data_IF_551190226139
#
_entry.id   IF_551190226139
#
_cell.length_a   1.000
_cell.length_b   1.000
_cell.length_c   1.000
_cell.angle_alpha   90.00
_cell.angle_beta   90.00
_cell.angle_gamma   90.00
#
_symmetry.space_group_name_H-M   'P 1'
#
loop_
_entity.id
_entity.type
_entity.pdbx_description
1 polymer ?
#
# COMPACT_ATOMS: atom_id res chain seq x y z
N UNK A 1 -7.16 4.69 14.04
CA UNK A 1 -6.03 5.36 13.19
C UNK A 1 -5.72 4.75 12.33
N UNK A 2 -4.93 5.01 11.12
CA UNK A 2 -4.16 4.53 10.65
C UNK A 2 -2.90 5.03 10.24
N UNK A 3 -1.75 3.92 9.77
CA UNK A 3 -0.92 4.28 9.90
C UNK A 3 0.06 3.42 8.77
N UNK A 4 0.34 4.25 8.12
CA UNK A 4 0.94 3.21 6.74
C UNK A 4 1.72 4.31 5.83
N UNK A 5 2.47 3.88 4.58
CA UNK A 5 2.63 2.50 4.33
C UNK A 5 3.91 2.15 3.56
N UNK A 6 4.29 1.20 3.78
CA UNK A 6 5.74 0.27 3.17
C UNK A 6 4.97 0.53 1.15
N UNK A 7 6.49 0.05 1.02
CA UNK A 7 6.28 0.25 -0.51
C UNK A 7 7.56 -0.69 -1.16
N UNK A 8 7.29 -1.96 -0.99
CA UNK A 8 7.31 -3.12 -1.75
C UNK A 8 7.54 -4.00 -3.24
N UNK A 9 8.65 -4.64 -3.89
CA UNK A 9 8.64 -5.35 -4.54
C UNK A 9 8.61 -6.46 -4.43
N UNK A 10 7.58 -7.40 -3.91
CA UNK A 10 7.55 -8.31 -3.37
C UNK A 10 6.53 -9.19 -4.40
N UNK A 11 6.15 -9.03 -5.70
CA UNK A 11 4.74 -9.47 -6.92
C UNK A 11 4.04 -9.39 -6.33
N UNK A 12 3.43 -10.69 -6.13
CA UNK A 12 1.93 -11.15 -5.23
C UNK A 12 1.84 -10.65 -4.10
N UNK A 13 2.74 -10.97 -3.15
CA UNK A 13 3.01 -11.24 -1.66
C UNK A 13 2.22 -10.58 -0.89
N UNK A 14 1.24 -10.78 -0.18
CA UNK A 14 0.50 -10.14 0.58
C UNK A 14 0.90 -10.08 2.09
N UNK A 15 1.92 -10.98 2.42
CA UNK A 15 2.29 -11.11 3.63
C UNK A 15 2.39 -9.69 4.55
N UNK A 16 1.73 -9.99 5.41
CA UNK A 16 2.70 -8.90 6.55
C UNK A 16 4.27 -9.41 7.34
N UNK A 17 4.64 -8.47 7.53
CA UNK A 17 6.17 -8.96 7.81
C UNK A 17 6.35 -8.11 9.53
N UNK A 18 6.78 -8.96 10.13
CA UNK A 18 7.25 -7.96 11.27
C UNK A 18 8.05 -6.62 11.60
N UNK A 19 8.86 -6.33 10.24
CA UNK A 19 9.88 -5.96 10.23
C UNK A 19 8.77 -4.44 9.54
N UNK A 20 8.29 -4.88 8.26
CA UNK A 20 6.87 -3.39 7.72
C UNK A 20 6.21 -3.10 9.16
N UNK A 21 5.78 -3.77 10.37
CA UNK A 21 5.37 -3.42 11.45
C UNK A 21 5.91 -2.43 11.95
N UNK A 22 7.05 -2.79 12.55
CA UNK A 22 8.08 -2.26 13.26
C UNK A 22 8.44 -1.00 12.52
N UNK A 23 8.51 -1.21 11.52
CA UNK A 23 9.15 0.45 10.53
C UNK A 23 8.29 1.53 10.86
N UNK A 24 6.60 0.84 10.39
CA UNK A 24 5.82 2.05 10.18
C UNK A 24 5.11 2.19 11.79
N UNK A 25 5.42 1.58 12.74
CA UNK A 25 5.35 1.87 14.59
C UNK A 25 6.62 2.41 14.81
N UNK A 26 7.16 2.50 14.50
CA UNK A 26 8.72 3.07 14.91
C UNK A 26 9.08 5.02 14.31
N UNK A 27 8.15 4.55 13.24
CA UNK A 27 8.42 6.26 12.63
C UNK A 27 6.76 7.11 12.97
N UNK A 28 5.94 6.35 12.75
CA UNK A 28 4.77 7.14 13.63
C UNK A 28 4.94 7.56 14.79
N UNK A 29 5.62 6.83 15.91
CA UNK A 29 6.35 7.30 17.21
C UNK A 29 6.74 8.66 17.85
N UNK A 30 7.65 8.65 16.49
CA UNK A 30 8.73 9.85 16.20
C UNK A 30 7.49 11.30 16.00
N UNK A 31 6.56 11.17 15.12
CA UNK A 31 5.99 11.86 14.79
C UNK A 31 4.82 12.75 16.00
N UNK A 32 4.30 11.48 16.29
CA UNK A 32 3.26 11.33 17.42
C UNK A 32 3.32 10.02 18.47
N UNK A 33 4.08 10.80 19.39
CA UNK A 33 4.39 10.01 20.61
C UNK A 33 3.48 9.24 21.24
N UNK A 34 2.21 9.69 21.60
CA UNK A 34 1.05 8.86 22.25
C UNK A 34 0.77 7.88 21.69
N UNK A 35 1.17 7.53 20.40
CA UNK A 35 0.39 6.51 19.71
C UNK A 35 0.69 4.82 20.23
N UNK A 36 1.96 4.96 20.94
CA UNK A 36 2.13 3.91 21.85
C UNK A 36 1.32 3.18 22.84
N UNK A 37 0.42 4.01 23.21
CA UNK A 37 -1.12 3.63 23.95
C UNK A 37 -1.97 3.54 23.51
N UNK A 38 -1.91 3.52 22.13
CA UNK A 38 -3.34 3.25 21.08
C UNK A 38 -3.41 1.29 20.52
N UNK A 39 -4.14 0.79 20.90
CA UNK A 39 -3.94 -0.82 20.82
C UNK A 39 -3.97 -0.54 19.32
N UNK A 40 -3.03 -1.90 18.93
CA UNK A 40 -3.15 -2.08 17.12
C UNK A 40 -4.35 -3.03 16.61
N UNK A 41 -5.48 -2.52 16.15
CA UNK A 41 -6.36 -3.08 15.89
C UNK A 41 -6.39 -3.83 14.51
N UNK A 42 -5.58 -3.37 13.50
CA UNK A 42 -5.31 -4.27 12.38
C UNK A 42 -4.32 -4.15 11.48
N UNK A 43 -3.81 -5.11 10.98
CA UNK A 43 -2.20 -5.24 9.93
C UNK A 43 -3.15 -5.97 9.04
N UNK A 44 -2.76 -5.22 8.00
CA UNK A 44 -2.78 -5.46 6.22
C UNK A 44 -1.64 -5.50 5.38
N UNK A 45 -1.27 -5.82 4.26
CA UNK A 45 -0.54 -5.86 3.30
C UNK A 45 -1.78 -5.30 2.06
N UNK A 46 -1.28 -4.92 1.05
CA UNK A 46 -2.27 -4.37 -0.48
C UNK A 46 -1.37 -4.30 -1.48
N UNK A 47 -1.84 -4.96 -2.54
CA UNK A 47 -1.31 -5.05 -3.78
C UNK A 47 -1.71 -3.60 -4.28
N UNK A 48 -0.38 -2.72 -5.03
CA UNK A 48 -1.00 -0.90 -5.55
C UNK A 48 -0.83 -1.78 -6.68
N UNK A 49 -1.88 -1.57 -7.86
CA UNK A 49 -1.86 -0.93 -9.41
C UNK A 49 -0.65 -0.67 -9.89
N UNK A 50 -0.07 -1.10 -10.79
CA UNK A 50 0.80 -0.06 -11.51
C UNK A 50 0.70 -0.04 -12.90
N UNK A 51 1.45 0.85 -13.74
CA UNK A 51 1.83 0.53 -14.97
C UNK A 51 3.35 1.08 -15.20
N UNK A 52 3.43 0.68 -16.19
CA UNK A 52 5.17 0.48 -16.79
C UNK A 52 6.21 2.55 -16.42
N UNK A 53 4.78 2.91 -17.02
CA UNK A 53 5.13 4.65 -16.73
C UNK A 53 4.51 5.05 -15.12
N UNK A 54 3.91 4.54 -14.49
CA UNK A 54 3.30 4.98 -13.34
C UNK A 54 2.01 6.41 -13.89
N UNK A 55 1.56 6.24 -14.64
CA UNK A 55 0.60 7.03 -14.97
C UNK A 55 -1.07 6.20 -14.77
N UNK A 56 -1.78 6.77 -14.91
CA UNK A 56 -2.95 5.97 -14.64
C UNK A 56 -3.79 4.89 -16.26
N UNK A 57 -3.83 3.88 -16.49
CA UNK A 57 -4.34 3.70 -18.10
C UNK A 57 -5.67 3.82 -18.42
N UNK A 58 -5.99 4.42 -18.63
CA UNK A 58 -7.63 5.25 -18.82
C UNK A 58 -7.68 5.61 -20.31
N UNK A 59 -8.86 4.72 -20.65
CA UNK A 59 -9.46 4.75 -22.37
C UNK A 59 -9.66 3.87 -22.76
N UNK A 60 -9.55 3.57 -24.19
CA UNK A 60 -10.01 2.53 -25.21
C UNK A 60 -8.65 1.62 -25.35
N UNK A 61 -8.71 0.72 -25.25
CA UNK A 61 -7.81 -0.18 -25.82
C UNK A 61 -8.06 -0.57 -27.48
N UNK A 62 -7.11 -1.49 -27.81
CA UNK A 62 -7.23 -2.21 -29.15
C UNK A 62 -8.39 -2.75 -29.95
N UNK A 63 -8.93 -3.53 -28.61
CA UNK A 63 -9.89 -4.26 -28.50
C UNK A 63 -11.41 -3.22 -29.00
N UNK A 64 -12.55 -3.36 -29.70
CA UNK A 64 -13.75 -2.76 -29.66
C UNK A 64 -14.45 -2.81 -28.62
N UNK A 65 -14.88 -1.93 -28.24
CA UNK A 65 -15.84 -1.70 -26.90
C UNK A 65 -14.93 -2.44 -25.70
N UNK A 66 -14.00 -2.56 -25.69
CA UNK A 66 -13.06 -2.35 -24.00
C UNK A 66 -12.21 -1.49 -23.79
N UNK A 67 -12.73 -0.89 -22.82
CA UNK A 67 -11.89 0.31 -21.59
C UNK A 67 -11.04 0.26 -20.70
N UNK A 68 -10.06 0.54 -20.13
CA UNK A 68 -9.11 0.33 -19.23
C UNK A 68 -9.62 1.59 -18.07
N UNK A 69 -9.60 0.86 -16.72
CA UNK A 69 -9.67 2.12 -15.90
C UNK A 69 -9.05 1.45 -14.39
N UNK A 70 -7.53 1.70 -14.65
CA UNK A 70 -6.72 1.32 -13.61
C UNK A 70 -5.67 1.74 -14.02
N UNK A 71 -4.49 1.57 -13.50
CA UNK A 71 -3.07 1.90 -13.07
C UNK A 71 -2.83 2.50 -11.46
#
# INVERSE_FOLDING_TARGET
LVVGATSEEMGWDTTVTAGGVYELLRDAHELVPGITELPLTETRAGLRPASPDNAPLLGPTALPGLLLATG
#
